data_IF_843319046335
#
_entry.id   IF_843319046335
#
_cell.length_a   1.000
_cell.length_b   1.000
_cell.length_c   1.000
_cell.angle_alpha   90.00
_cell.angle_beta   90.00
_cell.angle_gamma   90.00
#
_symmetry.space_group_name_H-M   'P 1'
#
loop_
_entity.id
_entity.type
_entity.pdbx_description
1 polymer ?
#
# COMPACT_ATOMS: atom_id res chain seq x y z
N UNK A 1 90.98 -5.28 -29.88
CA UNK A 1 91.11 -6.70 -30.20
C UNK A 1 89.79 -7.71 -30.16
N UNK A 2 89.33 -7.31 -30.48
CA UNK A 2 87.73 -7.80 -30.47
C UNK A 2 86.43 -8.33 -31.82
N UNK A 3 86.82 -7.65 -32.82
CA UNK A 3 86.09 -7.49 -33.88
C UNK A 3 86.45 -8.79 -34.91
N UNK A 4 87.65 -9.57 -34.69
CA UNK A 4 87.75 -10.55 -35.72
C UNK A 4 87.79 -12.12 -35.03
N UNK A 5 87.19 -12.36 -34.04
CA UNK A 5 87.08 -13.47 -33.93
C UNK A 5 85.05 -14.30 -34.13
N UNK A 6 84.14 -13.27 -34.13
CA UNK A 6 83.40 -13.63 -34.78
C UNK A 6 82.88 -13.24 -36.42
N UNK A 7 83.65 -12.97 -37.26
CA UNK A 7 83.91 -12.98 -38.72
C UNK A 7 84.39 -14.04 -38.69
N UNK A 8 85.67 -15.08 -38.10
CA UNK A 8 86.29 -15.93 -38.51
C UNK A 8 85.32 -16.96 -37.94
N UNK A 9 84.20 -17.38 -37.13
CA UNK A 9 83.56 -18.15 -36.84
C UNK A 9 82.19 -18.26 -37.97
N UNK A 10 81.76 -17.14 -38.30
CA UNK A 10 81.10 -17.30 -39.15
C UNK A 10 81.79 -17.79 -40.65
N UNK A 11 82.86 -17.66 -40.76
CA UNK A 11 83.18 -18.11 -42.40
C UNK A 11 83.72 -19.51 -42.43
N UNK A 12 83.64 -20.48 -40.94
CA UNK A 12 84.18 -21.39 -40.60
C UNK A 12 82.87 -22.13 -40.59
N UNK A 13 81.66 -22.13 -40.32
CA UNK A 13 80.46 -22.54 -40.26
C UNK A 13 79.65 -22.68 -41.40
N UNK A 14 80.22 -21.47 -41.65
CA UNK A 14 79.86 -21.80 -43.84
C UNK A 14 80.61 -22.19 -44.66
N UNK A 15 81.78 -22.60 -44.29
CA UNK A 15 82.70 -23.45 -45.30
C UNK A 15 82.38 -24.65 -44.53
N UNK A 16 81.88 -25.21 -43.33
CA UNK A 16 81.42 -26.35 -43.26
C UNK A 16 80.04 -26.68 -43.83
N UNK A 17 79.43 -26.34 -44.12
CA UNK A 17 77.86 -26.04 -44.88
C UNK A 17 77.94 -26.20 -46.26
N UNK A 18 78.84 -26.27 -46.50
CA UNK A 18 79.04 -26.37 -48.32
C UNK A 18 79.68 -27.74 -48.74
N UNK A 19 80.47 -28.39 -47.84
CA UNK A 19 80.63 -29.77 -48.10
C UNK A 19 79.49 -30.89 -48.17
N UNK A 20 78.35 -30.15 -49.52
CA UNK A 20 77.67 -31.47 -49.58
C UNK A 20 78.55 -32.84 -49.92
N UNK A 21 79.00 -33.28 -49.00
CA UNK A 21 79.47 -35.14 -48.55
C UNK A 21 78.52 -35.59 -49.34
N UNK A 22 78.72 -36.16 -50.35
CA UNK A 22 77.10 -36.75 -51.12
C UNK A 22 76.87 -38.54 -50.52
N UNK A 23 76.96 -38.38 -49.23
CA UNK A 23 76.53 -39.79 -48.55
C UNK A 23 75.75 -40.86 -48.95
N UNK A 24 75.16 -40.96 -50.94
CA UNK A 24 74.96 -41.99 -51.38
C UNK A 24 75.52 -42.46 -52.58
N UNK A 25 77.01 -42.16 -52.42
CA UNK A 25 78.19 -41.75 -53.31
C UNK A 25 79.78 -42.76 -53.24
N UNK A 26 79.93 -44.29 -52.48
CA UNK A 26 78.63 -45.05 -52.85
C UNK A 26 78.18 -45.12 -51.68
N UNK A 27 76.89 -46.09 -52.24
CA UNK A 27 76.18 -45.99 -50.95
C UNK A 27 76.36 -47.37 -49.74
N UNK A 28 75.96 -46.96 -48.63
CA UNK A 28 76.51 -48.07 -48.00
C UNK A 28 75.34 -49.68 -48.00
N UNK A 29 75.95 -50.70 -47.88
CA UNK A 29 76.28 -51.87 -48.46
C UNK A 29 74.80 -52.62 -48.25
N UNK A 30 73.92 -51.99 -47.80
CA UNK A 30 72.38 -52.79 -46.98
C UNK A 30 71.56 -51.65 -47.72
N UNK A 31 71.71 -50.72 -48.37
CA UNK A 31 70.95 -49.60 -49.05
C UNK A 31 70.89 -49.28 -50.34
N UNK A 32 70.05 -49.53 -51.19
CA UNK A 32 69.97 -48.90 -52.53
C UNK A 32 69.94 -47.74 -52.88
N UNK A 33 70.63 -47.41 -54.36
CA UNK A 33 70.66 -46.29 -54.42
C UNK A 33 69.57 -44.99 -54.47
N UNK A 34 68.58 -45.69 -54.82
CA UNK A 34 66.94 -45.17 -54.65
C UNK A 34 66.50 -45.31 -53.25
N UNK A 35 66.52 -45.82 -52.42
CA UNK A 35 66.19 -45.41 -51.19
C UNK A 35 67.11 -43.90 -50.10
N UNK A 36 68.44 -44.25 -50.26
CA UNK A 36 69.29 -43.66 -50.34
C UNK A 36 69.21 -42.10 -50.62
N UNK A 37 68.48 -41.86 -52.00
CA UNK A 37 68.12 -40.55 -52.52
C UNK A 37 66.93 -40.88 -51.93
N UNK A 38 65.76 -40.65 -51.70
CA UNK A 38 64.66 -40.64 -51.00
C UNK A 38 64.74 -40.47 -49.39
N UNK A 39 65.55 -41.14 -48.89
CA UNK A 39 66.13 -40.89 -47.28
C UNK A 39 66.58 -39.17 -46.90
N UNK A 40 67.55 -38.98 -47.90
CA UNK A 40 68.08 -37.62 -48.56
C UNK A 40 67.12 -36.59 -48.30
N UNK A 41 66.66 -36.89 -49.80
CA UNK A 41 65.06 -36.55 -50.13
C UNK A 41 63.84 -35.79 -48.75
N UNK A 42 63.82 -36.71 -47.92
CA UNK A 42 62.97 -36.87 -46.62
C UNK A 42 63.83 -35.80 -45.37
N UNK A 43 65.02 -36.17 -45.55
CA UNK A 43 65.82 -35.39 -44.36
C UNK A 43 65.53 -34.27 -44.91
N UNK A 44 66.11 -33.90 -46.01
CA UNK A 44 65.88 -32.20 -46.75
C UNK A 44 64.55 -31.56 -46.17
N UNK A 45 63.76 -32.25 -46.83
CA UNK A 45 62.17 -31.76 -46.58
C UNK A 45 62.06 -31.63 -45.28
N UNK A 46 62.34 -32.65 -44.47
CA UNK A 46 61.79 -32.35 -42.77
C UNK A 46 62.69 -30.99 -42.15
N UNK A 47 64.16 -31.38 -42.60
CA UNK A 47 64.98 -29.99 -42.33
C UNK A 47 64.59 -28.72 -42.76
N UNK A 48 64.06 -28.48 -43.65
CA UNK A 48 63.61 -27.48 -44.17
C UNK A 48 62.12 -26.87 -43.68
N UNK A 49 60.82 -28.22 -43.28
CA UNK A 49 59.85 -28.10 -42.31
C UNK A 49 60.35 -27.45 -41.16
N UNK A 50 61.60 -27.89 -40.18
CA UNK A 50 61.93 -27.56 -39.26
C UNK A 50 62.60 -26.23 -39.03
N UNK A 51 62.99 -25.89 -40.40
CA UNK A 51 63.49 -24.82 -40.24
C UNK A 51 62.56 -23.33 -40.48
N UNK A 52 61.47 -24.00 -41.04
CA UNK A 52 60.49 -22.87 -41.27
C UNK A 52 59.46 -22.75 -40.26
N UNK A 53 59.12 -24.16 -39.19
CA UNK A 53 58.80 -23.95 -38.21
C UNK A 53 59.55 -22.90 -36.98
N UNK A 54 60.69 -23.49 -36.94
CA UNK A 54 61.73 -22.39 -36.46
C UNK A 54 61.66 -20.85 -36.75
N UNK A 55 61.51 -20.44 -37.60
CA UNK A 55 61.50 -19.36 -38.07
C UNK A 55 60.17 -18.80 -38.21
N UNK A 56 58.64 -19.40 -38.20
CA UNK A 56 57.62 -19.27 -37.78
C UNK A 56 57.04 -19.12 -36.32
N UNK A 57 58.30 -19.91 -35.30
CA UNK A 57 57.70 -19.68 -33.60
C UNK A 57 59.32 -18.27 -33.28
N UNK A 58 59.74 -17.75 -34.52
CA UNK A 58 60.72 -17.07 -34.17
C UNK A 58 59.98 -15.72 -34.63
N UNK A 59 59.30 -15.70 -35.49
CA UNK A 59 58.22 -14.62 -36.40
C UNK A 59 57.08 -14.05 -35.46
N UNK A 60 56.62 -15.55 -35.10
CA UNK A 60 55.79 -15.47 -34.30
C UNK A 60 56.01 -14.41 -31.95
N UNK A 61 56.83 -15.15 -31.78
CA UNK A 61 57.76 -14.16 -30.55
C UNK A 61 57.86 -13.17 -31.34
N UNK A 62 58.41 -12.56 -32.00
CA UNK A 62 58.83 -11.31 -32.83
C UNK A 62 57.84 -10.85 -32.98
N UNK A 63 56.87 -11.24 -33.73
CA UNK A 63 55.30 -10.28 -33.97
C UNK A 63 54.82 -10.31 -32.90
N UNK A 64 55.02 -10.91 -31.61
CA UNK A 64 54.35 -10.46 -30.63
C UNK A 64 54.51 -9.64 -29.35
N UNK A 65 56.29 -9.53 -29.91
CA UNK A 65 56.89 -8.66 -29.26
C UNK A 65 56.92 -7.01 -30.21
N UNK A 66 57.24 -6.87 -30.84
CA UNK A 66 56.92 -5.74 -32.11
C UNK A 66 55.29 -5.09 -32.25
N UNK A 67 54.46 -5.85 -32.15
CA UNK A 67 53.22 -5.59 -31.53
C UNK A 67 52.80 -5.05 -30.48
N UNK A 68 53.80 -5.52 -29.35
CA UNK A 68 53.72 -4.71 -27.86
C UNK A 68 54.11 -3.30 -27.48
N UNK A 69 55.62 -3.48 -28.63
CA UNK A 69 56.33 -2.09 -29.00
C UNK A 69 55.28 -1.22 -29.58
N UNK A 70 54.90 -1.70 -30.83
CA UNK A 70 54.02 -0.50 -31.79
C UNK A 70 52.67 -0.18 -30.94
N UNK A 71 52.33 -0.80 -29.74
CA UNK A 71 50.98 -0.65 -29.22
C UNK A 71 51.86 0.65 -28.71
N UNK A 72 53.26 0.91 -27.97
CA UNK A 72 53.55 1.09 -26.86
C UNK A 72 54.22 2.39 -27.09
N UNK A 73 54.32 2.69 -28.60
CA UNK A 73 54.69 3.89 -29.59
C UNK A 73 53.94 4.97 -29.99
N UNK A 74 52.43 3.99 -30.46
CA UNK A 74 51.78 4.56 -31.36
C UNK A 74 50.40 5.13 -30.49
N UNK A 75 50.07 4.42 -29.13
CA UNK A 75 49.03 4.52 -27.95
C UNK A 75 49.21 5.63 -27.22
N UNK A 76 48.03 6.65 -27.61
CA UNK A 76 47.97 7.76 -25.90
C UNK A 76 47.39 6.98 -24.75
N UNK A 77 47.40 8.01 -23.56
CA UNK A 77 47.31 6.79 -22.57
C UNK A 77 45.87 6.17 -22.31
N UNK A 78 44.87 6.79 -23.22
CA UNK A 78 43.34 6.05 -23.45
C UNK A 78 43.51 4.90 -23.72
N UNK A 79 44.41 4.37 -24.97
CA UNK A 79 44.98 3.70 -25.80
C UNK A 79 45.55 2.33 -24.80
N UNK A 80 46.23 3.06 -23.97
CA UNK A 80 47.12 1.67 -22.95
C UNK A 80 46.05 1.42 -22.16
N UNK A 81 45.33 2.32 -21.42
CA UNK A 81 44.51 1.78 -20.33
C UNK A 81 43.21 0.67 -20.85
N UNK A 82 42.66 0.84 -22.47
CA UNK A 82 42.43 -0.36 -23.50
C UNK A 82 42.31 -1.95 -23.20
N UNK A 83 43.84 -1.33 -23.46
CA UNK A 83 45.17 -3.14 -23.76
C UNK A 83 44.95 -3.42 -22.32
N UNK A 84 45.43 -2.54 -21.15
CA UNK A 84 45.19 -3.54 -19.97
C UNK A 84 44.04 -3.75 -19.57
N UNK A 85 42.78 -3.21 -19.53
CA UNK A 85 41.59 -3.76 -19.78
C UNK A 85 41.62 -4.90 -20.12
N UNK A 86 41.87 -5.07 -21.83
CA UNK A 86 41.38 -6.08 -22.08
C UNK A 86 42.44 -7.47 -21.97
N UNK A 87 43.95 -7.06 -21.87
CA UNK A 87 44.47 -8.01 -20.66
C UNK A 87 43.66 -8.71 -19.58
N UNK A 88 43.07 -7.79 -18.60
CA UNK A 88 42.54 -7.90 -17.55
C UNK A 88 41.80 -8.86 -17.70
N UNK A 89 40.88 -8.92 -18.60
CA UNK A 89 39.51 -9.27 -19.09
C UNK A 89 40.17 -10.76 -19.40
N UNK A 90 40.97 -10.66 -20.44
CA UNK A 90 41.46 -12.07 -20.37
C UNK A 90 41.61 -12.92 -19.26
N UNK A 91 42.67 -12.49 -18.85
CA UNK A 91 43.06 -13.25 -17.43
C UNK A 91 41.93 -13.53 -16.79
N UNK A 92 40.74 -13.14 -16.42
CA UNK A 92 40.07 -13.14 -15.99
C UNK A 92 39.10 -14.17 -16.65
N UNK A 93 38.51 -14.19 -18.02
CA UNK A 93 38.20 -15.33 -18.54
C UNK A 93 38.73 -16.36 -18.59
N UNK A 94 40.15 -16.59 -18.25
CA UNK A 94 40.69 -17.51 -18.38
C UNK A 94 41.21 -18.09 -17.13
N UNK A 95 41.36 -17.39 -16.18
CA UNK A 95 41.14 -17.92 -14.41
C UNK A 95 39.33 -18.83 -14.33
N UNK A 96 38.21 -18.19 -14.90
CA UNK A 96 37.06 -18.51 -14.42
C UNK A 96 37.06 -19.92 -15.50
N UNK A 97 37.58 -19.77 -16.85
CA UNK A 97 37.69 -21.78 -17.21
C UNK A 97 38.19 -22.72 -16.47
N UNK A 98 39.28 -21.93 -15.90
CA UNK A 98 40.14 -22.62 -14.80
C UNK A 98 39.08 -23.50 -14.04
N UNK A 99 39.21 -22.04 -13.02
CA UNK A 99 37.97 -22.90 -11.89
C UNK A 99 36.74 -23.56 -11.94
N UNK A 100 36.17 -23.71 -13.48
CA UNK A 100 35.21 -24.60 -14.16
C UNK A 100 35.87 -25.70 -14.39
N UNK A 101 37.09 -25.84 -14.74
CA UNK A 101 37.39 -27.03 -15.72
C UNK A 101 37.82 -27.49 -14.11
N UNK A 102 38.81 -27.25 -13.16
CA UNK A 102 39.20 -27.55 -11.49
C UNK A 102 38.42 -28.74 -11.17
N UNK A 103 37.14 -28.73 -11.22
CA UNK A 103 36.69 -29.52 -10.20
C UNK A 103 36.49 -31.01 -11.36
N UNK A 104 36.30 -31.05 -12.75
CA UNK A 104 36.46 -32.13 -13.37
C UNK A 104 38.18 -32.78 -13.17
N UNK A 105 38.85 -31.84 -12.96
CA UNK A 105 40.58 -32.74 -12.83
C UNK A 105 40.96 -33.23 -11.63
N UNK A 106 40.09 -32.65 -10.86
CA UNK A 106 40.36 -32.80 -9.03
C UNK A 106 39.44 -34.15 -9.28
N UNK A 107 38.22 -34.16 -9.57
CA UNK A 107 37.45 -35.84 -9.91
C UNK A 107 38.17 -37.11 -10.11
N UNK A 108 38.70 -36.58 -11.75
CA UNK A 108 39.48 -37.53 -12.15
C UNK A 108 40.72 -38.03 -11.31
N UNK A 109 41.30 -36.90 -10.77
CA UNK A 109 42.39 -37.50 -10.21
C UNK A 109 41.94 -38.31 -8.90
N UNK A 110 40.96 -37.69 -8.28
CA UNK A 110 40.73 -38.57 -6.93
C UNK A 110 40.47 -39.73 -7.20
N UNK A 111 39.65 -40.10 -8.51
CA UNK A 111 38.88 -41.33 -9.10
C UNK A 111 40.01 -42.31 -9.21
N UNK A 112 41.17 -41.78 -9.97
CA UNK A 112 42.26 -42.74 -10.11
C UNK A 112 42.97 -42.46 -8.53
N UNK A 113 42.92 -41.64 -7.86
CA UNK A 113 43.76 -42.37 -6.43
C UNK A 113 42.95 -43.55 -5.83
N UNK A 114 41.52 -43.28 -5.82
CA UNK A 114 40.55 -44.85 -4.56
C UNK A 114 40.76 -45.15 -5.61
N UNK A 115 40.63 -46.25 -6.87
CA UNK A 115 40.82 -47.22 -7.86
C UNK A 115 42.45 -47.69 -7.50
N UNK A 116 43.26 -46.97 -7.37
CA UNK A 116 44.67 -47.67 -7.03
C UNK A 116 44.61 -48.08 -5.56
N UNK A 117 43.60 -47.55 -4.68
CA UNK A 117 43.60 -48.11 -3.07
C UNK A 117 42.71 -48.89 -3.18
N UNK A 118 41.80 -48.77 -3.45
CA UNK A 118 40.38 -49.93 -2.62
C UNK A 118 40.11 -50.46 -4.26
N UNK A 119 40.59 -50.36 -5.19
CA UNK A 119 39.51 -50.88 -6.31
C UNK A 119 38.61 -50.26 -6.48
N UNK A 120 37.91 -50.61 -7.70
CA UNK A 120 36.58 -50.15 -8.27
C UNK A 120 35.40 -49.72 -6.99
N UNK A 121 35.25 -50.62 -6.66
CA UNK A 121 34.02 -50.84 -5.26
C UNK A 121 34.49 -49.64 -4.88
N UNK A 122 35.77 -49.30 -4.37
CA UNK A 122 36.17 -48.28 -3.06
C UNK A 122 35.62 -47.00 -3.80
N UNK A 123 36.05 -46.55 -4.82
CA UNK A 123 35.36 -45.84 -5.63
C UNK A 123 33.90 -45.55 -5.58
N UNK A 124 33.25 -46.12 -5.79
CA UNK A 124 31.97 -46.49 -5.76
C UNK A 124 31.36 -46.09 -4.63
N UNK A 125 31.75 -46.89 -3.27
CA UNK A 125 31.31 -46.12 -2.30
C UNK A 125 31.59 -44.58 -1.51
N UNK A 126 32.73 -44.76 -2.49
CA UNK A 126 33.08 -42.48 -2.03
C UNK A 126 32.33 -42.06 -2.83
N UNK A 127 31.90 -42.86 -3.87
CA UNK A 127 30.89 -41.44 -4.88
C UNK A 127 29.32 -41.69 -4.77
N UNK A 128 28.85 -42.63 -3.97
CA UNK A 128 27.22 -42.83 -3.31
C UNK A 128 27.36 -42.59 -1.79
N UNK A 129 28.37 -42.51 -1.14
CA UNK A 129 28.30 -41.60 0.33
C UNK A 129 28.17 -39.84 -0.12
N UNK A 130 29.03 -39.59 -1.18
CA UNK A 130 28.87 -38.56 -1.77
C UNK A 130 27.93 -37.52 -1.96
N UNK A 131 26.92 -38.60 -2.88
CA UNK A 131 25.45 -38.23 -3.16
C UNK A 131 24.43 -38.52 -2.62
N UNK A 132 24.69 -39.82 -1.28
CA UNK A 132 24.08 -39.42 -0.31
C UNK A 132 24.01 -37.77 0.26
N UNK A 133 25.14 -37.73 0.99
CA UNK A 133 25.33 -36.72 2.16
C UNK A 133 24.74 -35.27 1.07
N UNK A 134 24.60 -35.14 -0.31
CA UNK A 134 24.43 -34.16 -1.34
C UNK A 134 22.75 -34.69 -1.31
N UNK A 135 22.25 -35.37 -1.39
CA UNK A 135 20.67 -35.50 -1.20
C UNK A 135 20.22 -35.40 0.16
N UNK A 136 20.47 -35.86 0.93
CA UNK A 136 20.40 -35.00 2.63
C UNK A 136 20.07 -34.03 2.83
N UNK A 137 21.22 -33.38 2.43
CA UNK A 137 21.31 -31.55 2.51
C UNK A 137 20.43 -30.71 1.95
N UNK A 138 19.82 -31.47 0.21
CA UNK A 138 18.90 -31.27 -0.35
C UNK A 138 17.74 -30.96 0.34
N UNK A 139 17.30 -32.14 1.14
CA UNK A 139 16.52 -32.77 1.06
C UNK A 139 16.12 -31.78 2.56
N UNK A 140 17.14 -32.03 3.23
CA UNK A 140 16.70 -30.96 4.54
C UNK A 140 16.55 -29.77 4.20
N UNK A 141 17.32 -28.77 3.25
CA UNK A 141 17.26 -27.79 2.74
C UNK A 141 15.44 -27.75 2.32
N UNK A 142 15.15 -28.59 1.09
CA UNK A 142 13.80 -28.84 0.91
C UNK A 142 12.84 -28.26 1.99
N UNK A 143 12.81 -29.23 3.23
CA UNK A 143 11.98 -29.72 4.24
C UNK A 143 11.48 -28.32 4.97
N UNK A 144 12.69 -27.19 5.11
CA UNK A 144 12.95 -25.92 5.88
C UNK A 144 12.21 -25.32 5.66
N UNK A 145 12.46 -24.98 3.97
CA UNK A 145 12.24 -24.39 2.79
C UNK A 145 10.18 -24.54 2.92
N UNK A 146 10.05 -25.50 3.13
CA UNK A 146 8.20 -26.06 2.90
C UNK A 146 7.87 -25.74 4.32
N UNK A 147 8.63 -25.98 5.43
CA UNK A 147 7.99 -25.77 6.58
C UNK A 147 8.48 -23.92 6.85
N UNK A 148 8.80 -23.36 6.42
CA UNK A 148 8.75 -22.34 6.22
C UNK A 148 7.60 -21.20 5.36
N UNK A 149 7.26 -21.84 4.10
CA UNK A 149 6.13 -21.38 3.30
C UNK A 149 5.34 -22.04 4.15
N UNK A 150 4.66 -23.14 5.00
CA UNK A 150 3.63 -23.25 5.50
C UNK A 150 3.70 -22.19 6.42
N UNK A 151 4.59 -21.87 7.00
CA UNK A 151 4.01 -20.62 8.09
C UNK A 151 3.44 -19.38 7.68
N UNK A 152 4.37 -18.80 6.38
CA UNK A 152 3.77 -17.74 5.51
C UNK A 152 2.32 -17.84 5.50
N UNK A 153 1.99 -19.22 4.80
CA UNK A 153 0.65 -19.35 4.12
C UNK A 153 -0.47 -19.21 5.36
N UNK A 154 0.03 -19.63 6.85
CA UNK A 154 -0.66 -19.86 7.66
C UNK A 154 -1.12 -18.20 8.04
N UNK A 155 0.02 -17.50 8.47
CA UNK A 155 0.02 -16.06 8.82
C UNK A 155 -1.17 -15.52 7.92
N UNK A 156 -0.27 -15.52 6.35
CA UNK A 156 -1.51 -14.93 5.02
C UNK A 156 -3.08 -15.37 5.18
N UNK A 157 -3.59 -16.54 5.32
CA UNK A 157 -4.69 -17.21 6.42
C UNK A 157 -5.04 -16.01 7.62
N UNK A 158 -4.68 -16.17 8.51
CA UNK A 158 -4.66 -15.34 9.82
C UNK A 158 -4.64 -13.99 9.69
N UNK A 159 -3.86 -13.21 9.03
CA UNK A 159 -4.15 -11.94 7.98
C UNK A 159 -5.39 -11.68 7.84
N UNK A 160 -5.91 -12.58 6.62
CA UNK A 160 -6.95 -12.44 5.74
C UNK A 160 -8.23 -12.64 6.78
N UNK A 161 -8.14 -13.56 7.65
CA UNK A 161 -9.31 -13.68 8.53
C UNK A 161 -9.40 -12.29 9.58
N UNK A 162 -8.05 -12.11 10.01
CA UNK A 162 -8.26 -10.79 10.37
C UNK A 162 -8.56 -9.61 9.55
N UNK A 163 -8.23 -9.15 8.14
CA UNK A 163 -9.28 -8.52 7.67
C UNK A 163 -10.54 -8.23 7.42
N UNK A 164 -11.03 -9.89 7.20
CA UNK A 164 -12.68 -9.98 7.27
C UNK A 164 -13.41 -9.64 7.79
N UNK A 165 -12.93 -9.95 9.50
CA UNK A 165 -13.36 -9.67 10.44
C UNK A 165 -13.72 -7.82 10.83
N UNK A 166 -12.60 -7.13 10.33
CA UNK A 166 -12.49 -6.07 10.14
C UNK A 166 -13.69 -5.49 9.10
N UNK A 167 -13.75 -5.81 8.19
CA UNK A 167 -14.58 -5.18 7.30
C UNK A 167 -16.04 -5.65 7.67
N UNK A 168 -16.57 -7.07 8.10
CA UNK A 168 -18.18 -7.07 9.06
C UNK A 168 -17.94 -5.66 10.04
N UNK A 169 -16.68 -5.83 10.96
CA UNK A 169 -17.16 -4.34 11.85
C UNK A 169 -17.55 -3.33 11.44
N UNK A 170 -16.62 -2.95 10.62
CA UNK A 170 -16.87 -1.62 9.38
C UNK A 170 -18.29 -1.28 9.13
N UNK A 171 -18.86 -2.56 8.63
CA UNK A 171 -20.28 -2.71 7.84
C UNK A 171 -21.24 -2.43 9.05
N UNK A 172 -21.06 -3.30 10.52
CA UNK A 172 -21.81 -3.04 11.47
C UNK A 172 -21.73 -1.35 11.75
N UNK A 173 -20.89 -1.07 12.01
CA UNK A 173 -20.55 0.50 12.19
C UNK A 173 -21.25 1.83 11.25
N UNK A 174 -21.08 1.30 10.02
CA UNK A 174 -21.56 2.12 9.21
C UNK A 174 -23.11 1.71 9.12
N UNK A 175 -23.63 0.85 9.50
CA UNK A 175 -25.45 0.35 9.21
C UNK A 175 -25.92 1.58 10.41
N UNK A 176 -25.03 1.17 11.93
CA UNK A 176 -25.62 2.08 12.81
C UNK A 176 -25.19 4.00 12.52
N UNK A 177 -24.21 4.14 11.78
CA UNK A 177 -24.07 5.23 11.44
C UNK A 177 -25.52 6.36 10.72
N UNK A 178 -25.82 5.09 9.93
CA UNK A 178 -27.23 5.53 8.90
C UNK A 178 -28.36 5.64 9.70
N UNK A 179 -28.53 4.50 10.68
CA UNK A 179 -29.71 4.02 11.32
C UNK A 179 -29.66 5.65 12.55
N UNK A 180 -28.62 5.71 12.90
CA UNK A 180 -28.50 7.48 13.60
C UNK A 180 -28.39 8.52 12.96
N UNK A 181 -28.28 8.50 12.10
CA UNK A 181 -28.74 9.86 11.13
C UNK A 181 -30.16 9.95 10.34
N UNK A 182 -30.71 8.87 10.51
CA UNK A 182 -31.80 8.91 10.22
C UNK A 182 -32.93 8.59 11.17
N UNK A 183 -32.04 8.76 12.40
CA UNK A 183 -33.32 8.83 13.80
C UNK A 183 -32.88 10.42 13.97
N UNK A 184 -32.09 10.58 13.82
CA UNK A 184 -31.76 12.36 14.08
C UNK A 184 -32.09 13.08 13.24
N UNK A 185 -32.82 13.12 12.03
CA UNK A 185 -33.37 13.72 11.14
C UNK A 185 -34.87 13.66 11.19
N UNK A 186 -35.66 12.35 12.05
CA UNK A 186 -36.73 12.26 12.42
C UNK A 186 -37.22 13.07 13.59
N UNK A 187 -36.06 13.06 14.51
CA UNK A 187 -35.96 14.05 15.28
C UNK A 187 -36.33 15.06 15.34
N UNK A 188 -35.27 15.64 14.38
CA UNK A 188 -35.24 17.41 13.41
C UNK A 188 -36.88 17.61 13.26
N UNK A 189 -37.60 16.69 12.55
CA UNK A 189 -38.32 16.89 11.56
C UNK A 189 -39.82 17.10 12.90
N UNK A 190 -39.55 15.86 13.68
CA UNK A 190 -40.81 16.40 14.66
C UNK A 190 -40.70 17.68 15.22
N UNK A 191 -39.43 17.99 15.75
CA UNK A 191 -39.15 19.28 16.49
C UNK A 191 -39.60 20.52 15.50
N UNK A 192 -39.37 20.17 14.19
CA UNK A 192 -39.66 21.15 13.41
C UNK A 192 -41.09 21.31 13.03
N UNK A 193 -42.12 20.12 13.37
CA UNK A 193 -43.23 19.87 13.20
C UNK A 193 -44.26 20.78 14.03
N UNK A 194 -43.34 20.07 15.38
CA UNK A 194 -44.19 20.79 16.90
C UNK A 194 -43.96 21.99 17.09
N UNK A 195 -42.95 22.93 16.53
CA UNK A 195 -42.30 24.20 17.07
C UNK A 195 -43.51 24.72 15.46
N UNK A 196 -43.21 24.65 14.39
CA UNK A 196 -44.97 25.07 13.48
C UNK A 196 -46.08 24.88 13.91
N UNK A 197 -46.57 23.83 14.79
CA UNK A 197 -47.70 24.07 14.93
C UNK A 197 -48.01 25.00 16.61
N UNK A 198 -46.30 24.87 17.46
CA UNK A 198 -46.76 25.64 18.31
C UNK A 198 -46.66 27.18 17.88
N UNK A 199 -45.84 27.47 16.80
CA UNK A 199 -46.22 28.95 16.82
C UNK A 199 -47.34 29.44 16.16
N UNK A 200 -48.19 28.51 14.97
CA UNK A 200 -49.52 28.54 15.11
C UNK A 200 -50.36 29.37 16.15
N UNK A 201 -50.49 28.34 17.08
CA UNK A 201 -50.90 28.67 18.63
C UNK A 201 -50.88 29.53 19.23
N UNK A 202 -49.44 29.85 18.94
CA UNK A 202 -49.02 31.29 19.55
C UNK A 202 -49.70 32.81 18.45
N UNK A 203 -49.90 32.55 17.34
CA UNK A 203 -50.20 33.60 16.71
C UNK A 203 -52.08 33.70 16.87
N UNK A 204 -52.64 32.38 16.90
CA UNK A 204 -53.91 32.48 17.42
C UNK A 204 -54.51 32.84 18.44
N UNK A 205 -53.58 32.90 19.15
CA UNK A 205 -53.40 33.02 20.86
C UNK A 205 -53.40 34.69 21.36
N UNK A 206 -52.34 35.37 20.09
CA UNK A 206 -52.41 36.54 20.03
C UNK A 206 -53.40 37.61 19.25
N UNK A 207 -54.06 37.00 17.93
CA UNK A 207 -55.28 37.75 17.68
C UNK A 207 -56.33 37.23 18.07
N UNK A 208 -56.73 36.22 18.86
CA UNK A 208 -57.73 36.40 20.04
C UNK A 208 -57.93 37.60 21.04
N UNK A 209 -56.44 37.76 21.56
CA UNK A 209 -56.58 38.37 22.57
C UNK A 209 -56.07 39.87 21.75
N UNK A 210 -55.97 40.30 21.18
CA UNK A 210 -56.17 41.29 20.10
C UNK A 210 -58.08 41.94 20.07
N UNK A 211 -58.31 40.84 19.26
CA UNK A 211 -59.86 41.10 18.85
C UNK A 211 -60.30 41.33 20.77
N UNK A 212 -60.34 40.48 21.58
CA UNK A 212 -61.04 40.60 22.55
C UNK A 212 -61.04 41.92 23.50
N UNK A 213 -59.47 42.33 23.41
CA UNK A 213 -59.19 43.97 23.57
C UNK A 213 -60.26 44.53 22.88
N UNK A 214 -60.39 44.62 21.30
CA UNK A 214 -61.35 45.55 20.92
C UNK A 214 -62.05 45.17 20.86
N UNK A 215 -63.08 44.65 21.32
CA UNK A 215 -64.16 44.06 21.44
C UNK A 215 -64.88 44.83 23.23
N UNK A 216 -63.60 44.59 23.89
CA UNK A 216 -64.18 45.04 25.10
C UNK A 216 -63.93 46.88 24.84
N UNK A 217 -62.80 47.65 23.97
CA UNK A 217 -62.64 49.00 24.23
C UNK A 217 -63.99 49.03 23.69
N UNK A 218 -64.50 48.77 22.44
CA UNK A 218 -66.40 49.28 21.64
C UNK A 218 -66.73 49.11 23.03
N UNK A 219 -67.24 47.71 23.37
CA UNK A 219 -68.53 47.76 24.57
C UNK A 219 -68.60 48.85 25.88
N UNK A 220 -67.51 48.98 26.16
CA UNK A 220 -66.94 50.18 27.13
C UNK A 220 -67.72 51.68 26.31
N UNK A 221 -67.04 52.19 25.34
CA UNK A 221 -67.38 53.46 24.60
C UNK A 221 -68.84 53.31 24.30
N UNK A 222 -69.39 51.74 23.94
CA UNK A 222 -71.17 51.83 23.72
C UNK A 222 -71.79 52.02 25.28
N UNK A 223 -71.17 51.67 26.19
CA UNK A 223 -71.70 51.59 27.48
C UNK A 223 -72.00 53.06 27.84
N UNK A 224 -70.62 53.52 27.68
CA UNK A 224 -70.39 55.44 28.33
C UNK A 224 -71.87 55.90 28.24
N UNK A 225 -71.76 55.82 26.34
CA UNK A 225 -72.51 56.09 25.42
C UNK A 225 -74.75 56.14 25.91
N UNK A 226 -74.60 54.96 25.96
CA UNK A 226 -75.89 54.44 26.68
C UNK A 226 -76.01 55.44 28.03
N UNK A 227 -74.80 55.55 28.68
CA UNK A 227 -75.22 55.86 30.32
C UNK A 227 -75.46 57.31 29.90
N UNK A 228 -74.98 58.41 29.19
CA UNK A 228 -75.06 59.48 28.61
C UNK A 228 -76.27 59.55 28.41
N UNK A 229 -76.56 59.01 27.35
CA UNK A 229 -78.01 58.59 26.74
C UNK A 229 -79.25 58.46 27.94
N UNK A 230 -79.17 57.87 28.95
CA UNK A 230 -80.21 57.27 29.82
C UNK A 230 -80.15 59.18 31.07
N UNK A 231 -79.16 59.34 31.46
CA UNK A 231 -78.56 60.91 31.74
C UNK A 231 -79.47 61.60 31.65
N UNK A 232 -79.71 61.75 30.34
CA UNK A 232 -80.19 63.18 29.09
C UNK A 232 -81.34 63.35 28.81
N UNK A 233 -81.74 61.55 28.32
CA UNK A 233 -82.92 61.53 28.16
C UNK A 233 -83.68 61.02 28.88
N UNK A 234 -83.59 60.24 30.03
CA UNK A 234 -83.92 58.84 30.80
C UNK A 234 -84.45 59.96 31.83
N UNK A 235 -85.83 59.40 32.98
CA UNK A 235 -86.04 60.25 33.47
C UNK A 235 -85.43 60.96 34.84
N UNK A 236 -84.03 60.86 34.64
CA UNK A 236 -83.17 61.44 35.83
C UNK A 236 -83.28 62.68 35.88
N UNK A 237 -83.26 63.35 34.12
CA UNK A 237 -83.50 64.99 34.00
C UNK A 237 -84.60 65.79 33.75
N UNK A 238 -85.56 64.34 33.21
CA UNK A 238 -86.51 64.70 32.75
C UNK A 238 -88.16 64.87 33.86
N UNK A 239 -87.96 64.05 34.42
CA UNK A 239 -88.61 63.96 36.02
C UNK A 239 -88.33 64.48 37.23
N UNK A 240 -87.05 65.15 36.86
CA UNK A 240 -86.17 65.89 38.24
C UNK A 240 -85.79 65.02 39.13
N UNK A 241 -85.78 63.63 38.86
CA UNK A 241 -85.04 62.59 40.10
C UNK A 241 -84.14 62.83 40.83
N UNK A 242 -82.92 63.74 40.15
CA UNK A 242 -81.91 64.40 40.76
C UNK A 242 -82.07 65.39 42.26
N UNK A 243 -83.51 65.52 42.25
CA UNK A 243 -83.86 66.24 43.75
C UNK A 243 -83.64 64.77 44.79
N UNK A 244 -84.55 63.48 44.64
CA UNK A 244 -84.34 62.74 45.17
C UNK A 244 -83.57 61.53 45.47
N UNK A 245 -83.43 61.47 47.10
CA UNK A 245 -82.48 60.57 47.20
C UNK A 245 -82.44 58.94 46.38
N UNK A 246 -83.68 58.82 46.06
CA UNK A 246 -83.96 57.60 45.23
C UNK A 246 -83.23 57.60 43.66
N UNK A 247 -83.59 59.13 42.89
CA UNK A 247 -83.10 59.13 42.00
C UNK A 247 -81.77 58.99 41.72
N UNK A 248 -80.79 59.12 42.62
CA UNK A 248 -79.37 59.07 42.76
C UNK A 248 -78.73 57.24 42.47
N UNK A 249 -79.75 56.15 43.08
CA UNK A 249 -79.10 55.04 42.98
C UNK A 249 -79.43 54.54 41.89
N UNK A 250 -80.43 54.87 41.14
CA UNK A 250 -80.21 54.29 39.51
C UNK A 250 -78.59 54.77 38.68
N UNK A 251 -78.32 55.53 38.89
CA UNK A 251 -77.59 56.25 38.02
C UNK A 251 -76.15 55.92 38.75
N UNK A 252 -75.90 56.02 40.15
CA UNK A 252 -74.58 55.50 40.80
C UNK A 252 -74.69 53.63 40.39
N UNK A 253 -75.63 53.15 40.47
CA UNK A 253 -75.98 51.32 40.23
C UNK A 253 -75.23 51.22 38.92
N UNK A 254 -75.64 52.13 37.64
CA UNK A 254 -75.30 52.32 36.21
C UNK A 254 -74.01 52.03 36.31
N UNK A 255 -73.27 53.54 36.87
CA UNK A 255 -71.74 53.75 36.91
C UNK A 255 -71.44 52.60 37.32
N UNK A 256 -71.49 51.73 38.62
CA UNK A 256 -71.04 51.15 39.13
C UNK A 256 -70.64 49.68 38.73
N UNK A 257 -71.96 49.21 37.79
CA UNK A 257 -72.12 48.14 36.91
C UNK A 257 -70.56 47.50 36.50
N UNK A 258 -70.34 48.38 35.56
CA UNK A 258 -69.11 47.72 34.85
C UNK A 258 -67.82 47.30 35.62
N UNK A 259 -67.77 47.69 36.62
CA UNK A 259 -66.86 47.59 37.58
C UNK A 259 -67.26 46.65 38.03
N UNK A 260 -68.15 45.87 38.44
CA UNK A 260 -68.64 45.18 40.05
C UNK A 260 -68.50 43.54 38.76
N UNK A 261 -68.98 43.34 37.43
CA UNK A 261 -69.28 42.33 36.75
C UNK A 261 -68.42 41.40 36.95
N UNK A 262 -66.41 42.06 36.44
CA UNK A 262 -65.51 41.24 36.77
C UNK A 262 -65.19 40.79 37.77
N UNK A 263 -65.60 41.26 39.34
CA UNK A 263 -65.29 40.67 40.59
C UNK A 263 -66.35 39.31 40.77
N UNK A 264 -67.67 39.67 40.31
CA UNK A 264 -68.95 38.79 40.26
C UNK A 264 -68.34 37.74 39.61
N UNK A 265 -67.68 37.48 38.12
CA UNK A 265 -67.62 36.08 37.48
C UNK A 265 -66.83 36.11 38.08
N UNK A 266 -65.09 36.44 38.80
CA UNK A 266 -64.33 36.24 39.42
C UNK A 266 -64.77 34.84 40.48
N UNK A 267 -66.31 35.54 41.35
CA UNK A 267 -66.59 35.02 42.55
C UNK A 267 -67.51 33.70 42.08
N UNK A 268 -68.18 33.72 40.84
CA UNK A 268 -68.69 33.19 40.37
C UNK A 268 -67.59 31.25 39.65
N UNK A 269 -66.62 31.72 39.20
CA UNK A 269 -65.94 31.41 39.15
C UNK A 269 -64.67 30.38 39.98
N UNK A 270 -64.22 30.93 41.06
CA UNK A 270 -63.79 30.36 42.75
C UNK A 270 -65.11 29.69 42.75
N UNK A 271 -66.04 30.14 43.07
CA UNK A 271 -67.33 28.37 43.77
C UNK A 271 -66.93 27.46 42.67
N UNK A 272 -67.25 27.36 41.40
CA UNK A 272 -67.47 26.58 40.46
C UNK A 272 -65.50 25.63 40.80
N UNK A 273 -64.64 26.30 40.64
CA UNK A 273 -63.80 25.69 41.17
C UNK A 273 -63.68 24.76 42.51
N UNK A 274 -64.50 25.35 43.79
CA UNK A 274 -64.53 24.60 45.19
C UNK A 274 -65.93 23.83 44.72
N UNK A 275 -66.61 23.90 43.58
CA UNK A 275 -67.55 22.71 43.64
C UNK A 275 -67.31 21.59 43.05
N UNK A 276 -66.40 21.87 42.05
CA UNK A 276 -65.86 20.42 40.83
C UNK A 276 -64.68 20.25 41.77
N UNK A 277 -63.91 20.66 42.57
CA UNK A 277 -62.94 20.05 43.01
C UNK A 277 -63.84 18.94 44.41
N UNK A 278 -65.03 19.83 45.07
CA UNK A 278 -65.62 18.82 46.07
C UNK A 278 -66.22 17.71 45.42
N UNK A 279 -66.95 17.61 44.27
CA UNK A 279 -67.47 16.55 43.67
C UNK A 279 -66.49 15.36 42.87
N UNK A 280 -64.77 16.18 42.90
CA UNK A 280 -63.86 14.87 42.05
C UNK A 280 -63.16 14.89 43.36
N UNK A 281 -63.41 15.12 44.22
CA UNK A 281 -62.21 14.64 45.64
C UNK A 281 -63.06 14.19 46.69
N UNK A 282 -64.43 14.31 46.72
CA UNK A 282 -65.22 13.61 47.55
C UNK A 282 -66.60 12.62 47.60
N UNK A 283 -66.63 12.18 45.88
CA UNK A 283 -67.47 11.39 45.61
C UNK A 283 -66.88 10.40 44.88
N UNK A 284 -67.73 9.29 46.14
CA UNK A 284 -66.80 7.50 46.12
C UNK A 284 -66.79 7.35 44.55
N UNK A 285 -65.25 7.58 44.35
CA UNK A 285 -65.65 6.88 42.59
C UNK A 285 -65.55 5.49 42.82
N UNK A 286 -67.05 4.79 41.52
CA UNK A 286 -67.19 4.04 41.49
C UNK A 286 -66.38 2.86 40.60
N UNK A 287 -65.49 2.56 41.84
CA UNK A 287 -64.14 1.19 41.16
C UNK A 287 -64.61 0.49 39.97
N UNK A 288 -65.99 0.15 39.87
CA UNK A 288 -66.77 -1.13 39.22
C UNK A 288 -67.10 -0.51 38.01
N UNK A 289 -66.94 0.52 37.53
CA UNK A 289 -67.19 1.04 36.23
C UNK A 289 -66.17 0.99 35.12
N UNK A 290 -64.70 1.19 35.46
CA UNK A 290 -63.88 0.94 35.02
C UNK A 290 -63.15 -0.58 34.13
N UNK A 291 -63.89 -1.65 34.55
CA UNK A 291 -63.37 -3.22 34.30
C UNK A 291 -63.95 -3.82 32.96
N UNK A 292 -64.35 -2.92 32.26
CA UNK A 292 -65.01 -3.22 30.94
C UNK A 292 -64.33 -2.39 29.88
N UNK A 293 -63.16 -3.04 29.17
CA UNK A 293 -62.53 -3.01 28.37
C UNK A 293 -61.50 -3.55 28.55
#
# INVERSE_FOLDING_TARGET
MSSDCSSQIKKTIQSASSNTYNMCDPPPPFMSVEVCKMVMGMKNKMQAEANANAEASQLNSINGKIMNIMNQVGCDDACQKRIRIDELRKKWKDAEKAQAEAPSVTEEAEKKYYVLKDGLNGWHDVLMNRYTNIADDKKTVAIKKHGELIKEIHTLIDDYKGETIALSKMRELLKIRIDENDALKNAIDSETATTQTNDRRVIYSTWAGEWLLTVRSLLKIIYIVLAIVYLVWGPFLSKQEYKTMKGWIAPIVLIIMPFTIYYIVKFFYFINEKIAWWRDNKGPKDVFLDLKE
#
